data_IF_889658469407
#
_entry.id   IF_889658469407
#
_cell.length_a   1.000
_cell.length_b   1.000
_cell.length_c   1.000
_cell.angle_alpha   90.00
_cell.angle_beta   90.00
_cell.angle_gamma   90.00
#
_symmetry.space_group_name_H-M   'P 1'
#
loop_
_entity.id
_entity.type
_entity.pdbx_description
1 polymer ?
#
# COMPACT_ATOMS: atom_id res chain seq x y z
N UNK A 1 24.33 16.47 12.63
CA UNK A 1 22.92 16.12 12.31
C UNK A 1 22.23 16.68 13.59
N UNK A 2 21.30 17.44 13.76
CA UNK A 2 20.12 17.99 14.85
C UNK A 2 19.19 17.56 15.15
N UNK A 3 19.21 16.31 16.29
CA UNK A 3 17.29 15.68 16.65
C UNK A 3 16.70 16.60 17.23
N UNK A 4 15.82 17.08 16.57
CA UNK A 4 14.68 17.97 17.53
C UNK A 4 13.86 16.82 17.65
N UNK A 5 13.28 16.89 18.88
CA UNK A 5 12.06 16.17 19.71
C UNK A 5 11.26 17.34 20.08
N UNK A 6 9.62 16.94 20.22
CA UNK A 6 8.52 17.63 20.46
C UNK A 6 8.64 17.26 22.10
N UNK A 7 8.80 18.30 23.40
CA UNK A 7 8.31 18.11 24.49
C UNK A 7 7.24 17.20 24.92
N UNK A 8 6.59 15.98 25.14
CA UNK A 8 5.86 15.65 25.65
C UNK A 8 4.85 15.80 26.82
N UNK A 9 5.78 16.34 27.88
CA UNK A 9 5.16 17.30 29.03
C UNK A 9 4.73 18.43 28.88
N UNK A 10 4.53 19.37 27.51
CA UNK A 10 4.20 20.68 27.15
C UNK A 10 2.49 20.23 27.46
N UNK A 11 1.65 21.88 28.11
CA UNK A 11 0.39 21.78 28.01
C UNK A 11 -0.44 21.93 26.59
N UNK A 12 0.47 22.27 25.71
CA UNK A 12 -0.14 22.16 24.14
C UNK A 12 -0.03 20.60 23.45
N UNK A 13 1.05 20.05 23.76
CA UNK A 13 0.96 18.91 23.11
C UNK A 13 0.14 17.79 23.59
N UNK A 14 0.58 17.89 25.52
CA UNK A 14 -0.58 17.04 25.50
C UNK A 14 -1.89 17.18 25.93
N UNK A 15 -2.36 18.35 25.81
CA UNK A 15 -3.87 18.35 25.66
C UNK A 15 -4.50 18.71 24.37
N UNK A 16 -3.65 19.65 23.38
CA UNK A 16 -4.19 19.74 21.94
C UNK A 16 -3.48 18.58 21.29
N UNK A 17 -2.54 18.50 20.60
CA UNK A 17 -2.01 17.46 19.56
C UNK A 17 -2.04 16.20 20.33
N UNK A 18 -2.00 15.63 21.27
CA UNK A 18 -2.23 14.13 21.51
C UNK A 18 -3.25 13.88 20.99
N UNK A 19 -4.12 13.95 20.70
CA UNK A 19 -5.36 13.47 19.64
C UNK A 19 -5.26 13.10 18.62
N UNK A 20 -4.26 14.33 17.58
CA UNK A 20 -3.78 14.40 16.43
C UNK A 20 -2.87 13.20 16.25
N UNK A 21 -2.46 13.48 16.96
CA UNK A 21 -0.96 12.17 16.62
C UNK A 21 -1.23 10.93 16.82
N UNK A 22 -2.32 10.78 17.54
CA UNK A 22 -3.07 9.21 18.18
C UNK A 22 -3.58 8.81 16.41
N UNK A 23 -4.33 9.31 15.75
CA UNK A 23 -4.96 10.02 14.83
C UNK A 23 -4.10 9.70 13.66
N UNK A 24 -2.75 10.90 13.42
CA UNK A 24 -1.89 10.05 12.38
C UNK A 24 -1.72 8.64 12.54
N UNK A 25 -1.52 8.24 13.71
CA UNK A 25 -0.50 6.75 14.24
C UNK A 25 -1.77 5.96 13.47
N UNK A 26 -2.94 6.27 13.35
CA UNK A 26 -3.84 5.16 13.09
C UNK A 26 -3.96 5.57 11.71
N UNK A 27 -3.70 6.49 10.67
CA UNK A 27 -3.58 6.55 9.80
C UNK A 27 -3.19 5.30 8.65
N UNK A 28 -2.00 4.68 9.04
CA UNK A 28 -1.60 3.46 8.00
C UNK A 28 -2.99 2.88 7.67
N UNK A 29 -3.02 1.89 8.94
CA UNK A 29 -4.17 1.23 9.03
C UNK A 29 -5.18 1.46 8.29
N UNK A 30 -5.93 2.62 8.65
CA UNK A 30 -7.47 3.05 7.48
C UNK A 30 -6.78 2.92 5.96
N UNK A 31 -5.91 3.41 6.12
CA UNK A 31 -5.53 3.31 4.13
C UNK A 31 -5.74 2.17 3.75
N UNK A 32 -4.95 0.96 4.63
CA UNK A 32 -4.92 -0.35 4.22
C UNK A 32 -6.55 -0.84 4.23
N UNK A 33 -7.03 -0.70 5.22
CA UNK A 33 -8.34 -1.03 5.21
C UNK A 33 -9.45 -0.50 3.47
N UNK A 34 -9.07 0.69 3.84
CA UNK A 34 -9.46 1.63 2.72
C UNK A 34 -9.41 0.60 1.06
N UNK A 35 -7.95 0.46 0.86
CA UNK A 35 -7.67 -0.37 0.02
C UNK A 35 -8.27 -1.94 -0.15
N UNK A 36 -7.84 -2.50 0.35
CA UNK A 36 -8.50 -3.71 1.22
C UNK A 36 -9.74 -3.25 0.95
N UNK A 37 -10.97 -2.97 1.46
CA UNK A 37 -12.23 -2.33 0.80
C UNK A 37 -12.53 -2.35 -0.42
N UNK A 38 -11.78 -1.80 -1.15
CA UNK A 38 -12.20 -1.31 -2.11
C UNK A 38 -12.31 -2.28 -3.80
N UNK A 39 -10.97 -2.82 -3.36
CA UNK A 39 -10.33 -4.02 -4.42
C UNK A 39 -10.89 -4.84 -4.09
N UNK A 40 -11.28 -5.82 -3.11
CA UNK A 40 -12.36 -6.85 -2.51
C UNK A 40 -13.61 -7.05 -2.46
N UNK A 41 -14.32 -5.97 -2.15
CA UNK A 41 -15.41 -5.56 -2.44
C UNK A 41 -16.04 -5.93 -3.68
N UNK A 42 -17.38 -6.81 -3.71
CA UNK A 42 -18.12 -7.29 -4.93
C UNK A 42 -17.69 -8.08 -6.00
N UNK A 43 -18.05 -9.10 -6.21
CA UNK A 43 -17.44 -10.18 -7.05
C UNK A 43 -16.95 -9.49 -8.45
N UNK A 44 -16.13 -10.30 -8.77
CA UNK A 44 -15.04 -10.53 -10.03
C UNK A 44 -14.65 -9.33 -10.38
N UNK A 45 -13.49 -9.24 -10.27
CA UNK A 45 -12.34 -9.30 -10.89
C UNK A 45 -11.61 -10.27 -9.23
N UNK A 46 -11.06 -11.45 -8.88
CA UNK A 46 -10.31 -12.18 -7.91
C UNK A 46 -9.13 -11.52 -8.08
N UNK A 47 -8.95 -10.79 -7.24
CA UNK A 47 -7.37 -9.99 -6.46
C UNK A 47 -6.29 -11.43 -5.68
N UNK A 48 -5.70 -11.71 -6.20
CA UNK A 48 -4.84 -12.98 -6.15
C UNK A 48 -4.17 -12.65 -4.37
N UNK A 49 -3.64 -11.59 -4.91
CA UNK A 49 -2.78 -10.60 -3.73
C UNK A 49 -2.94 -9.47 -4.11
N UNK A 50 -2.75 -8.42 -2.56
CA UNK A 50 -2.46 -7.10 -2.39
C UNK A 50 -1.37 -6.49 -1.72
N UNK A 51 0.00 -6.58 -2.16
CA UNK A 51 1.50 -6.12 -1.34
C UNK A 51 2.08 -4.57 -1.48
N UNK A 52 1.88 -3.94 -0.27
CA UNK A 52 2.46 -2.96 -0.24
C UNK A 52 4.16 -3.00 -0.20
N UNK A 53 4.67 -1.89 -0.99
CA UNK A 53 6.38 -2.16 -0.88
C UNK A 53 6.10 -0.99 -1.04
N UNK A 54 8.04 -0.85 -1.30
CA UNK A 54 8.68 0.64 -1.33
C UNK A 54 8.76 1.07 -0.30
N UNK A 55 8.91 2.52 -0.09
CA UNK A 55 9.34 3.74 0.92
C UNK A 55 8.61 3.55 2.24
N UNK A 56 7.21 3.37 1.65
CA UNK A 56 6.27 3.22 2.68
C UNK A 56 6.00 1.93 3.74
N UNK A 57 6.44 0.97 3.08
CA UNK A 57 6.82 -0.62 3.20
C UNK A 57 8.15 -0.82 4.52
N UNK A 58 8.73 0.25 4.30
CA UNK A 58 10.11 -0.04 5.01
C UNK A 58 10.27 0.83 6.56
N UNK A 59 8.67 1.31 6.89
CA UNK A 59 8.76 1.96 8.41
C UNK A 59 9.20 2.82 8.78
N UNK A 60 9.79 3.91 7.88
CA UNK A 60 10.26 5.05 8.55
C UNK A 60 9.53 6.12 8.41
N UNK A 61 8.37 6.32 8.51
CA UNK A 61 7.33 7.42 8.24
C UNK A 61 6.67 7.96 7.39
N UNK A 62 5.60 7.51 7.27
CA UNK A 62 4.69 8.32 6.13
C UNK A 62 5.06 9.76 6.00
N UNK A 63 5.74 9.71 5.06
CA UNK A 63 6.57 11.41 4.67
C UNK A 63 5.41 11.61 3.84
N UNK A 64 4.76 13.32 3.65
CA UNK A 64 3.23 13.79 3.49
C UNK A 64 3.50 13.58 1.56
N UNK A 65 4.62 13.43 1.53
CA UNK A 65 4.95 13.29 0.23
C UNK A 65 5.43 12.15 -0.69
N UNK A 66 5.32 11.00 0.21
CA UNK A 66 6.11 9.68 -0.11
C UNK A 66 4.48 8.83 -1.06
N UNK A 67 4.92 8.79 -2.17
CA UNK A 67 3.75 7.95 -2.64
C UNK A 67 3.38 6.42 -2.46
N UNK A 68 2.55 5.69 -2.35
CA UNK A 68 1.88 4.67 -1.71
C UNK A 68 1.84 3.49 -3.29
N UNK A 69 3.20 3.08 -3.05
CA UNK A 69 3.10 2.07 -3.79
C UNK A 69 2.62 0.26 -3.57
N UNK A 70 1.98 -0.12 -4.44
CA UNK A 70 1.31 -1.14 -4.88
C UNK A 70 1.03 -2.26 -5.47
N UNK A 71 1.65 -3.04 -5.18
CA UNK A 71 1.85 -4.35 -5.78
C UNK A 71 -0.05 -4.91 -5.67
N UNK A 72 -0.71 -5.17 -7.29
CA UNK A 72 -1.40 -5.95 -7.48
C UNK A 72 -1.82 -7.33 -8.20
N UNK A 73 -2.23 -8.64 -7.57
CA UNK A 73 -1.99 -9.74 -8.30
C UNK A 73 -3.39 -10.31 -8.68
N UNK A 74 -3.46 -10.45 -10.10
CA UNK A 74 -4.50 -10.96 -10.74
C UNK A 74 -4.14 -12.32 -11.34
N UNK A 75 -5.55 -13.03 -11.59
CA UNK A 75 -5.12 -14.15 -12.34
C UNK A 75 -4.75 -13.85 -13.71
N UNK A 76 -5.95 -13.30 -14.22
CA UNK A 76 -5.76 -12.93 -15.99
C UNK A 76 -5.83 -11.35 -16.16
N UNK A 77 -5.67 -11.05 -17.15
CA UNK A 77 -5.51 -10.39 -18.43
C UNK A 77 -7.07 -9.51 -18.12
N UNK A 78 -8.53 -10.48 -18.25
CA UNK A 78 -9.49 -10.46 -18.40
C UNK A 78 -9.99 -9.52 -16.69
N UNK A 79 -9.10 -9.66 -15.53
CA UNK A 79 -9.07 -9.14 -14.52
C UNK A 79 -8.74 -7.92 -14.15
N UNK A 80 -7.82 -7.25 -15.39
CA UNK A 80 -7.37 -6.09 -15.01
C UNK A 80 -8.39 -5.14 -16.03
N UNK A 81 -9.13 -5.48 -16.62
CA UNK A 81 -10.03 -4.61 -17.44
C UNK A 81 -11.25 -4.31 -16.07
N UNK A 82 -11.55 -5.33 -15.94
CA UNK A 82 -12.81 -5.15 -14.35
C UNK A 82 -12.13 -4.50 -13.34
N UNK A 83 -10.53 -4.27 -13.34
CA UNK A 83 -10.48 -3.56 -11.86
C UNK A 83 -9.96 -2.11 -12.32
N UNK A 84 -9.42 -1.71 -13.82
CA UNK A 84 -8.89 -0.58 -13.87
C UNK A 84 -10.35 0.81 -13.38
N UNK A 85 -11.62 0.56 -13.02
CA UNK A 85 -12.38 1.64 -12.86
C UNK A 85 -12.48 1.57 -11.57
N UNK A 86 -11.82 0.53 -10.65
CA UNK A 86 -11.78 0.34 -9.23
C UNK A 86 -10.44 1.06 -8.76
N UNK A 87 -9.58 0.96 -9.02
CA UNK A 87 -8.30 1.28 -9.05
C UNK A 87 -8.18 2.92 -9.17
N UNK A 88 -8.86 3.54 -10.59
CA UNK A 88 -9.12 5.19 -10.69
C UNK A 88 -9.72 5.49 -9.29
N UNK A 89 -10.63 5.01 -9.30
CA UNK A 89 -11.91 5.87 -7.76
C UNK A 89 -10.87 5.36 -6.49
N UNK A 90 -10.39 3.84 -6.29
CA UNK A 90 -9.06 4.31 -5.17
C UNK A 90 -8.20 4.92 -5.16
N UNK A 91 -7.53 5.39 -6.23
CA UNK A 91 -6.27 6.97 -6.56
C UNK A 91 -7.25 7.86 -5.89
N UNK A 92 -8.07 8.28 -6.48
CA UNK A 92 -8.72 9.73 -5.84
C UNK A 92 -9.40 9.41 -4.89
N UNK A 93 -9.95 8.73 -4.09
CA UNK A 93 -10.08 8.61 -2.68
C UNK A 93 -9.68 8.01 -1.89
N UNK A 94 -7.90 7.49 -1.78
CA UNK A 94 -6.78 8.01 -1.71
C UNK A 94 -6.08 9.16 -1.15
N UNK A 95 -6.19 9.64 -2.13
CA UNK A 95 -5.49 11.35 -2.23
C UNK A 95 -6.48 12.46 -1.64
N UNK A 96 -7.94 12.03 -1.98
CA UNK A 96 -8.93 13.08 -1.61
C UNK A 96 -8.68 13.09 0.10
N UNK A 97 -8.49 11.52 0.71
CA UNK A 97 -8.53 11.68 1.82
C UNK A 97 -7.83 11.31 2.58
N UNK A 98 -6.64 11.17 2.35
CA UNK A 98 -5.27 10.82 3.38
C UNK A 98 -3.99 11.97 2.35
N UNK A 99 -4.61 12.46 1.22
CA UNK A 99 -3.30 13.41 0.50
C UNK A 99 -2.16 12.29 0.19
N UNK A 100 -2.36 11.08 0.29
CA UNK A 100 -1.59 10.08 -0.79
C UNK A 100 -2.04 9.74 -1.58
N UNK A 101 -0.54 9.69 -2.70
CA UNK A 101 -1.18 9.60 -4.37
C UNK A 101 -0.49 8.48 -4.13
N UNK A 102 -1.22 7.14 -4.91
CA UNK A 102 -1.34 5.75 -5.26
C UNK A 102 -0.97 5.55 -6.21
N UNK A 103 0.53 5.00 -6.26
CA UNK A 103 1.35 4.41 -7.43
C UNK A 103 0.56 2.49 -7.57
N UNK A 104 -0.35 1.89 -8.07
CA UNK A 104 -0.86 0.93 -8.35
C UNK A 104 0.66 0.03 -9.30
N UNK A 105 1.06 -0.88 -8.97
CA UNK A 105 2.02 -1.88 -10.30
C UNK A 105 1.11 -3.05 -9.89
N UNK A 106 0.02 -2.82 -11.18
CA UNK A 106 -0.66 -4.26 -11.57
C UNK A 106 -0.20 -5.37 -11.86
N UNK A 107 -0.27 -6.84 -12.20
CA UNK A 107 0.40 -7.44 -12.41
C UNK A 107 -0.45 -9.00 -12.71
N UNK A 108 -0.50 -9.93 -13.53
CA UNK A 108 -1.00 -11.29 -13.59
C UNK A 108 -0.11 -11.95 -13.05
N UNK A 109 -0.66 -12.77 -12.74
CA UNK A 109 0.27 -14.04 -11.55
C UNK A 109 1.34 -14.84 -13.04
N UNK A 110 0.55 -15.04 -14.27
CA UNK A 110 2.12 -15.11 -15.03
C UNK A 110 3.11 -14.56 -15.79
N UNK A 111 2.75 -13.53 -15.56
CA UNK A 111 3.63 -11.90 -15.58
C UNK A 111 4.72 -11.76 -14.34
N UNK A 112 4.25 -11.87 -13.12
CA UNK A 112 4.85 -11.68 -12.46
C UNK A 112 5.87 -12.63 -12.13
N UNK A 113 5.61 -14.17 -12.58
CA UNK A 113 6.72 -15.08 -12.70
C UNK A 113 7.36 -14.94 -14.02
N UNK A 114 7.04 -14.47 -14.45
CA UNK A 114 8.19 -13.92 -15.86
C UNK A 114 9.19 -13.11 -15.50
N UNK A 115 8.82 -12.21 -14.71
CA UNK A 115 9.69 -10.93 -13.67
C UNK A 115 10.53 -11.46 -13.11
N UNK A 116 10.11 -12.40 -12.04
CA UNK A 116 10.62 -13.32 -10.92
C UNK A 116 11.57 -13.79 -11.46
N UNK A 117 11.73 -14.83 -12.81
CA UNK A 117 12.62 -15.64 -13.51
C UNK A 117 13.64 -15.08 -14.02
N UNK A 118 13.19 -13.85 -14.46
CA UNK A 118 14.18 -12.80 -15.12
C UNK A 118 14.98 -11.48 -14.35
N UNK A 119 14.49 -12.19 -12.65
CA UNK A 119 15.08 -11.21 -11.37
C UNK A 119 15.25 -9.73 -11.46
N UNK A 120 13.95 -9.12 -12.30
CA UNK A 120 14.35 -7.60 -12.15
C UNK A 120 13.99 -7.12 -10.86
N UNK A 121 15.00 -5.70 -10.35
CA UNK A 121 15.09 -5.17 -9.29
C UNK A 121 14.46 -5.28 -8.51
N UNK A 122 12.84 -4.86 -8.80
CA UNK A 122 11.67 -4.20 -8.78
C UNK A 122 10.92 -5.21 -7.51
N UNK A 123 11.15 -6.71 -8.33
CA UNK A 123 10.28 -8.07 -7.71
C UNK A 123 11.69 -7.70 -6.29
N UNK A 124 12.88 -8.38 -6.60
CA UNK A 124 13.99 -8.46 -5.25
C UNK A 124 13.42 -7.44 -4.23
N UNK A 125 12.99 -6.20 -4.88
CA UNK A 125 12.71 -5.20 -3.59
C UNK A 125 11.42 -5.87 -2.92
N UNK A 126 10.02 -6.14 -3.68
CA UNK A 126 9.12 -6.41 -3.30
C UNK A 126 9.41 -7.89 -2.13
N UNK A 127 9.90 -8.44 -2.63
CA UNK A 127 10.27 -9.90 -1.96
C UNK A 127 10.58 -9.84 -0.64
N UNK A 128 11.76 -8.77 -0.82
CA UNK A 128 12.44 -8.63 0.78
C UNK A 128 11.48 -7.39 1.37
N UNK A 129 10.91 -6.20 1.02
CA UNK A 129 10.31 -5.10 1.49
C UNK A 129 8.69 -5.22 1.57
N UNK A 130 8.30 -6.09 0.96
CA UNK A 130 6.80 -6.36 0.50
C UNK A 130 6.02 -6.93 1.53
N UNK A 131 4.62 -6.40 2.09
CA UNK A 131 3.58 -6.76 3.01
C UNK A 131 2.54 -7.23 2.44
N UNK A 132 1.90 -8.40 2.52
CA UNK A 132 0.94 -8.55 2.00
C UNK A 132 0.14 -8.03 2.76
N UNK A 133 -1.07 -7.11 1.96
CA UNK A 133 -2.20 -6.65 3.20
C UNK A 133 -3.41 -7.59 2.40
N UNK A 134 -3.52 -8.48 2.01
CA UNK A 134 -4.96 -9.02 1.52
C UNK A 134 -4.39 -10.76 0.28
N UNK A 135 -4.87 -11.53 0.63
CA UNK A 135 -4.61 -12.81 -0.39
C UNK A 135 -2.96 -13.60 -0.32
N UNK A 136 -2.78 -14.17 -0.94
CA UNK A 136 -2.16 -14.97 -0.74
C UNK A 136 -0.70 -14.44 -0.71
N UNK A 137 0.53 -14.83 0.07
CA UNK A 137 2.15 -13.78 0.16
C UNK A 137 2.81 -13.81 -1.17
N UNK A 138 3.85 -12.81 -1.53
CA UNK A 138 4.28 -13.36 -2.82
C UNK A 138 5.55 -13.79 -3.04
N UNK A 139 5.69 -14.31 -1.83
CA UNK A 139 6.69 -15.66 -1.72
C UNK A 139 6.02 -17.21 -1.88
N UNK A 140 4.81 -17.29 -1.88
CA UNK A 140 4.41 -18.34 -1.82
C UNK A 140 3.69 -18.28 -3.20
N UNK A 141 3.13 -17.28 -3.74
CA UNK A 141 2.68 -17.46 -5.16
C UNK A 141 3.86 -17.56 -6.23
N UNK A 142 5.53 -17.17 -5.50
CA UNK A 142 6.46 -17.26 -6.77
C UNK A 142 7.32 -18.64 -6.65
N UNK A 143 6.99 -19.26 -5.20
CA UNK A 143 7.45 -20.83 -5.01
C UNK A 143 6.85 -21.40 -6.44
#
# INVERSE_FOLDING_TARGET
MHLYKINSENYLVRNVFALQFDAEAAMPKQMEATITKALTRRAKPEVVSLVLFGSMARGTKIRASSDLDLLVVLPSKESLKALEPKLEQLKEALFRRFHVPLSPYVQTLPELRQKHHRKLPLIGEILKDGRTIYGKDVKELLA
#
